data_IF_878951296942
#
_entry.id   IF_878951296942
#
_cell.length_a   1.000
_cell.length_b   1.000
_cell.length_c   1.000
_cell.angle_alpha   90.00
_cell.angle_beta   90.00
_cell.angle_gamma   90.00
#
_symmetry.space_group_name_H-M   'P 1'
#
loop_
_entity.id
_entity.type
_entity.pdbx_description
1 polymer ?
#
# COMPACT_ATOMS: atom_id res chain seq x y z
N UNK A 1 12.42 -23.05 -30.70
CA UNK A 1 12.29 -21.51 -29.99
C UNK A 1 12.74 -21.28 -28.86
N UNK A 2 14.26 -20.47 -29.31
CA UNK A 2 15.18 -20.08 -28.39
C UNK A 2 15.17 -18.91 -27.98
N UNK A 3 14.14 -18.35 -26.99
CA UNK A 3 13.60 -17.49 -26.26
C UNK A 3 15.03 -16.88 -26.08
N UNK A 4 15.19 -15.28 -25.60
CA UNK A 4 16.00 -14.67 -25.83
C UNK A 4 16.22 -14.53 -24.07
N UNK A 5 17.26 -15.10 -23.97
CA UNK A 5 17.42 -15.58 -21.98
C UNK A 5 17.60 -14.03 -21.64
N UNK A 6 18.23 -13.09 -22.57
CA UNK A 6 18.40 -11.84 -21.69
C UNK A 6 16.64 -10.91 -21.76
N UNK A 7 16.13 -10.93 -22.88
CA UNK A 7 14.65 -10.72 -22.82
C UNK A 7 14.17 -10.85 -21.48
N UNK A 8 14.66 -12.19 -21.44
CA UNK A 8 13.66 -12.49 -20.12
C UNK A 8 13.65 -12.25 -18.69
N UNK A 9 15.29 -12.00 -19.06
CA UNK A 9 15.60 -11.61 -17.82
C UNK A 9 15.51 -10.32 -17.47
N UNK A 10 15.75 -9.19 -18.35
CA UNK A 10 15.24 -8.06 -18.41
C UNK A 10 13.82 -7.66 -17.72
N UNK A 11 12.73 -8.34 -18.38
CA UNK A 11 11.37 -8.46 -18.13
C UNK A 11 11.40 -9.05 -16.55
N UNK A 12 12.24 -10.24 -15.83
CA UNK A 12 11.83 -10.48 -14.95
C UNK A 12 12.32 -9.46 -13.85
N UNK A 13 13.74 -9.06 -14.18
CA UNK A 13 13.89 -7.71 -13.44
C UNK A 13 13.17 -6.20 -13.11
N UNK A 14 12.50 -5.78 -14.57
CA UNK A 14 11.67 -5.09 -14.45
C UNK A 14 9.51 -5.36 -13.90
N UNK A 15 10.10 -6.84 -13.63
CA UNK A 15 8.97 -6.84 -12.92
C UNK A 15 9.21 -7.01 -10.89
N UNK A 16 10.64 -7.46 -11.07
CA UNK A 16 10.58 -6.92 -9.75
C UNK A 16 10.92 -5.79 -8.77
N UNK A 17 11.68 -5.09 -9.84
CA UNK A 17 11.55 -3.40 -9.73
C UNK A 17 9.94 -2.36 -9.56
N UNK A 18 8.97 -3.15 -10.40
CA UNK A 18 7.74 -2.82 -9.96
C UNK A 18 7.42 -3.01 -8.37
N UNK A 19 7.37 -4.45 -8.19
CA UNK A 19 7.51 -5.08 -6.86
C UNK A 19 7.69 -4.14 -5.66
N UNK A 20 8.90 -4.26 -5.92
CA UNK A 20 10.02 -3.15 -4.68
C UNK A 20 8.84 -1.54 -4.27
N UNK A 21 8.68 -1.44 -5.89
CA UNK A 21 8.49 -0.16 -5.65
C UNK A 21 7.24 0.10 -4.97
N UNK A 22 6.08 -0.65 -5.06
CA UNK A 22 4.68 -0.84 -4.69
C UNK A 22 4.55 -1.03 -2.94
N UNK A 23 5.63 -2.16 -2.39
CA UNK A 23 5.87 -2.27 -1.52
C UNK A 23 6.64 -1.26 -0.76
N UNK A 24 7.49 -0.39 -1.39
CA UNK A 24 7.89 0.83 -0.53
C UNK A 24 6.58 1.86 -0.70
N UNK A 25 6.07 1.81 -1.74
CA UNK A 25 4.52 3.16 -1.70
C UNK A 25 4.27 3.06 -0.67
N UNK A 26 3.72 1.30 -0.26
CA UNK A 26 3.07 1.05 1.50
C UNK A 26 3.79 1.34 2.77
N UNK A 27 5.08 0.86 2.63
CA UNK A 27 5.87 1.01 4.09
C UNK A 27 7.65 1.30 3.55
N UNK A 28 7.93 2.46 2.82
CA UNK A 28 8.79 2.75 2.24
C UNK A 28 9.17 3.90 3.91
N UNK A 29 10.67 4.07 4.35
CA UNK A 29 11.24 4.52 4.86
C UNK A 29 12.50 5.28 4.94
N UNK A 30 12.36 6.31 4.84
CA UNK A 30 13.84 6.96 3.83
C UNK A 30 15.01 7.01 5.40
N UNK A 31 14.38 7.06 7.00
CA UNK A 31 15.33 7.29 7.47
C UNK A 31 16.13 6.10 8.08
N UNK A 32 15.44 5.17 8.05
CA UNK A 32 16.02 3.47 7.90
C UNK A 32 16.64 3.55 6.67
N UNK A 33 16.07 3.25 5.72
CA UNK A 33 16.72 3.27 4.11
C UNK A 33 16.73 4.29 3.26
N UNK A 34 17.97 4.91 3.37
CA UNK A 34 18.61 5.89 2.37
C UNK A 34 17.86 5.80 0.91
N UNK A 35 17.77 4.52 0.25
CA UNK A 35 18.03 4.40 -1.25
C UNK A 35 16.31 4.81 -1.34
N UNK A 36 15.29 4.79 -0.25
CA UNK A 36 13.73 4.79 -0.50
C UNK A 36 12.73 5.76 0.09
N UNK A 37 12.08 6.52 -0.66
CA UNK A 37 11.06 7.37 -0.16
C UNK A 37 10.03 6.67 1.08
N UNK A 38 9.52 7.80 1.23
CA UNK A 38 8.95 7.39 2.47
C UNK A 38 7.41 7.10 1.92
N UNK A 39 6.84 5.79 2.11
CA UNK A 39 5.35 5.58 2.42
C UNK A 39 4.56 6.32 2.71
N UNK A 40 3.08 5.59 2.10
CA UNK A 40 1.83 6.47 2.70
C UNK A 40 1.54 5.97 3.97
N UNK A 41 1.96 4.95 4.66
CA UNK A 41 1.85 4.59 5.99
C UNK A 41 2.81 5.70 6.68
N UNK A 42 3.93 6.29 6.35
CA UNK A 42 4.87 7.19 6.96
C UNK A 42 4.47 8.56 6.86
N UNK A 43 3.92 8.55 5.42
CA UNK A 43 3.36 10.07 5.43
C UNK A 43 2.01 10.45 6.04
N UNK A 44 1.46 9.67 6.73
CA UNK A 44 0.00 10.04 7.45
C UNK A 44 0.55 9.69 9.19
N UNK A 45 2.03 9.04 9.32
CA UNK A 45 2.16 8.71 10.69
C UNK A 45 2.46 9.92 11.19
N UNK A 46 3.21 11.00 10.46
CA UNK A 46 3.66 12.24 10.76
C UNK A 46 2.17 12.80 11.67
N UNK A 47 1.24 12.87 11.23
CA UNK A 47 -0.23 13.24 11.65
C UNK A 47 -0.73 12.55 12.19
N UNK A 48 -1.43 13.07 13.28
CA UNK A 48 -2.64 12.15 14.39
C UNK A 48 -4.07 12.44 13.69
N UNK A 49 -4.21 13.45 12.98
CA UNK A 49 -5.63 13.93 12.42
C UNK A 49 -6.22 13.16 11.36
N UNK A 50 -4.97 12.10 10.70
CA UNK A 50 -5.82 11.17 9.70
C UNK A 50 -5.63 9.98 10.00
N UNK A 51 -5.20 9.35 10.53
CA UNK A 51 -4.60 8.13 11.57
C UNK A 51 -5.81 7.59 12.25
N UNK A 52 -6.63 6.59 12.27
CA UNK A 52 -7.78 5.96 13.60
C UNK A 52 -7.09 4.83 14.12
N UNK A 53 -6.69 4.94 14.88
CA UNK A 53 -6.38 3.50 16.04
C UNK A 53 -7.65 2.85 16.29
N UNK A 54 -7.91 1.50 15.13
CA UNK A 54 -9.17 0.49 16.13
C UNK A 54 -8.93 -0.30 17.42
N UNK A 55 -7.27 -1.01 17.28
CA UNK A 55 -7.00 -1.67 18.18
C UNK A 55 -6.30 -0.48 19.37
N UNK A 56 -5.35 -1.55 20.18
CA UNK A 56 -4.56 -0.53 21.12
C UNK A 56 -2.92 -1.33 20.19
N UNK A 57 -2.14 -0.53 21.37
CA UNK A 57 -0.73 -1.37 21.00
C UNK A 57 -0.65 -3.11 21.42
N UNK A 58 0.08 -3.97 20.55
CA UNK A 58 -0.21 -5.55 20.92
C UNK A 58 -1.49 -6.22 21.05
N UNK A 59 -2.52 -5.26 20.46
CA UNK A 59 -4.02 -5.54 20.19
C UNK A 59 -4.75 -5.53 19.56
N UNK A 60 -4.62 -6.05 18.14
CA UNK A 60 -5.70 -5.53 17.33
C UNK A 60 -7.40 -6.03 17.52
N UNK A 61 -7.91 -5.06 17.06
CA UNK A 61 -9.27 -5.02 16.95
C UNK A 61 -10.34 -5.18 15.90
N UNK A 62 -11.49 -5.78 16.78
CA UNK A 62 -12.63 -5.92 15.56
C UNK A 62 -12.70 -4.81 14.82
N UNK A 63 -13.20 -4.84 13.40
CA UNK A 63 -13.42 -3.73 12.51
C UNK A 63 -14.96 -3.58 12.86
N UNK A 64 -15.35 -2.28 13.17
CA UNK A 64 -16.62 -1.38 13.09
C UNK A 64 -16.57 -1.19 11.71
N UNK A 65 -17.81 -0.81 11.24
CA UNK A 65 -17.96 -0.08 9.92
C UNK A 65 -18.47 1.37 9.80
N UNK A 66 -18.37 1.71 11.18
CA UNK A 66 -18.70 3.15 11.77
C UNK A 66 -16.99 4.08 11.75
N UNK A 67 -16.15 2.86 11.78
CA UNK A 67 -14.76 3.48 11.95
C UNK A 67 -14.78 3.40 10.18
N UNK A 68 -14.84 2.74 9.18
CA UNK A 68 -14.98 2.88 7.92
C UNK A 68 -15.54 4.06 7.14
N UNK A 69 -16.66 4.67 8.12
CA UNK A 69 -17.07 5.77 8.00
C UNK A 69 -16.57 7.33 8.50
N UNK A 70 -16.19 6.88 9.50
CA UNK A 70 -15.23 7.90 10.18
C UNK A 70 -13.60 7.82 9.40
N UNK A 71 -13.52 6.97 8.79
CA UNK A 71 -12.65 6.95 7.17
C UNK A 71 -12.29 7.65 6.17
N UNK A 72 -13.57 7.93 6.19
CA UNK A 72 -14.14 8.42 4.71
C UNK A 72 -14.40 9.79 4.88
N UNK A 73 -14.79 10.10 6.18
CA UNK A 73 -15.10 11.38 6.43
C UNK A 73 -13.72 12.74 6.75
N UNK A 74 -12.94 12.12 7.48
CA UNK A 74 -11.76 12.21 7.58
C UNK A 74 -11.05 13.05 6.49
N UNK A 75 -10.94 12.22 5.11
CA UNK A 75 -10.55 13.42 3.95
C UNK A 75 -11.77 14.69 4.04
N UNK A 76 -11.01 15.37 3.81
CA UNK A 76 -11.91 16.70 4.13
C UNK A 76 -11.97 17.55 2.89
N UNK A 77 -10.96 17.36 1.80
CA UNK A 77 -10.35 17.78 0.55
C UNK A 77 -11.48 16.99 -0.76
N UNK A 78 -12.45 16.93 -0.43
CA UNK A 78 -13.35 15.93 -0.83
C UNK A 78 -13.86 14.83 -0.82
N UNK A 79 -14.17 13.44 -1.67
CA UNK A 79 -14.18 12.11 -1.30
C UNK A 79 -12.73 11.64 -1.60
N UNK A 80 -12.48 10.45 -0.99
CA UNK A 80 -11.49 10.00 -1.61
C UNK A 80 -11.55 8.74 -2.44
N UNK A 81 -10.58 8.68 -3.95
CA UNK A 81 -11.17 8.15 -4.91
C UNK A 81 -10.99 6.66 -4.75
N UNK A 82 -10.14 6.61 -3.79
CA UNK A 82 -10.37 4.68 -3.75
C UNK A 82 -10.03 4.29 -1.92
N UNK A 83 -10.49 3.07 -1.84
CA UNK A 83 -10.26 2.88 -0.31
C UNK A 83 -8.94 1.31 -0.84
N UNK A 84 -8.19 1.47 -0.13
CA UNK A 84 -7.21 0.28 -0.25
C UNK A 84 -6.98 -0.12 0.50
N UNK A 85 -7.16 -1.97 0.67
CA UNK A 85 -7.25 -2.60 1.82
C UNK A 85 -6.74 -4.45 1.19
N UNK A 86 -6.27 -5.14 2.38
CA UNK A 86 -5.80 -6.43 1.77
C UNK A 86 -6.87 -7.26 1.32
N UNK A 87 -6.29 -8.60 0.80
CA UNK A 87 -8.26 -9.57 0.06
C UNK A 87 -8.72 -9.89 1.30
N UNK A 88 -8.35 -10.06 2.57
CA UNK A 88 -8.55 -11.05 4.06
C UNK A 88 -9.49 -9.91 4.30
N UNK A 89 -9.22 -8.43 4.34
CA UNK A 89 -9.87 -7.58 5.10
C UNK A 89 -11.31 -7.29 3.92
N UNK A 90 -11.01 -7.24 3.11
CA UNK A 90 -11.94 -7.03 1.68
C UNK A 90 -13.46 -8.51 2.14
N UNK A 91 -12.56 -9.73 2.28
CA UNK A 91 -13.20 -10.54 2.72
C UNK A 91 -14.28 -10.63 4.08
N UNK A 92 -13.80 -10.13 5.04
CA UNK A 92 -14.29 -10.01 6.28
C UNK A 92 -15.76 -8.69 5.89
N UNK A 93 -15.16 -7.62 4.94
CA UNK A 93 -15.88 -6.64 4.97
C UNK A 93 -17.77 -7.34 4.42
N UNK A 94 -17.24 -8.10 3.24
CA UNK A 94 -18.11 -8.34 2.15
C UNK A 94 -19.03 -9.68 3.04
N UNK A 95 -18.21 -10.53 3.96
CA UNK A 95 -19.86 -11.41 4.72
C UNK A 95 -19.86 -10.80 5.63
N UNK A 96 -19.59 -9.31 6.24
CA UNK A 96 -20.95 -8.49 6.53
C UNK A 96 -21.83 -8.21 5.62
N UNK A 97 -21.14 -7.27 4.63
CA UNK A 97 -22.13 -6.60 3.92
C UNK A 97 -23.26 -7.81 3.15
N UNK A 98 -23.22 -8.49 3.17
CA UNK A 98 -23.70 -9.78 2.67
C UNK A 98 -24.76 -10.22 4.10
N UNK A 99 -24.71 -10.29 5.11
CA UNK A 99 -25.30 -10.13 6.04
C UNK A 99 -26.92 -9.38 6.13
N UNK A 100 -26.48 -7.96 5.71
CA UNK A 100 -27.49 -6.36 6.14
C UNK A 100 -27.97 -6.79 4.35
N UNK A 101 -27.27 -7.72 3.75
CA UNK A 101 -27.55 -6.53 2.18
C UNK A 101 -27.45 -5.54 1.60
N UNK A 102 -25.81 -5.33 2.09
CA UNK A 102 -25.39 -4.03 1.88
C UNK A 102 -24.56 -3.94 1.19
N UNK A 103 -24.65 -4.76 -0.06
CA UNK A 103 -23.65 -5.23 -1.16
C UNK A 103 -23.84 -4.32 -2.45
N UNK A 104 -22.68 -3.11 -2.77
CA UNK A 104 -22.86 -2.31 -3.51
C UNK A 104 -21.81 -2.49 -4.76
N UNK A 105 -22.18 -2.43 -5.86
CA UNK A 105 -21.22 -2.30 -7.23
C UNK A 105 -21.42 -1.70 -8.20
N UNK A 106 -20.44 -0.54 -8.42
CA UNK A 106 -20.47 0.18 -9.77
C UNK A 106 -19.90 -0.03 -10.77
N UNK A 107 -20.93 0.05 -11.99
CA UNK A 107 -20.09 -0.63 -13.37
C UNK A 107 -19.81 0.33 -13.83
N UNK A 108 -18.10 0.18 -13.81
CA UNK A 108 -17.41 1.39 -14.57
C UNK A 108 -16.82 0.57 -15.58
N UNK A 109 -16.29 0.99 -17.04
CA UNK A 109 -16.28 0.63 -17.73
C UNK A 109 -15.93 -1.02 -18.25
N UNK A 110 -16.97 -1.42 -18.20
CA UNK A 110 -17.27 -2.75 -18.30
C UNK A 110 -16.81 -3.88 -16.63
N UNK A 111 -16.44 -3.34 -16.16
CA UNK A 111 -15.97 -4.28 -14.93
C UNK A 111 -16.57 -3.35 -13.54
N UNK A 112 -16.92 -4.81 -12.65
CA UNK A 112 -18.28 -4.46 -11.59
C UNK A 112 -16.93 -4.14 -10.28
N UNK A 113 -17.15 -2.79 -9.82
CA UNK A 113 -15.91 -2.42 -9.12
C UNK A 113 -17.00 -2.53 -7.54
N UNK A 114 -16.18 -3.00 -6.21
CA UNK A 114 -17.23 -3.13 -5.31
C UNK A 114 -17.05 -1.60 -4.67
N UNK A 115 -18.00 -1.23 -4.35
CA UNK A 115 -18.13 -0.13 -3.69
C UNK A 115 -18.58 0.28 -2.11
N UNK A 116 -18.22 0.97 -0.93
CA UNK A 116 -18.32 1.02 0.20
C UNK A 116 -18.56 2.58 0.14
N UNK A 117 -19.80 3.21 0.39
CA UNK A 117 -20.36 4.39 0.47
C UNK A 117 -19.74 5.25 -0.76
N UNK A 118 -19.79 4.84 -1.69
CA UNK A 118 -19.43 5.52 -3.13
C UNK A 118 -18.23 5.53 -3.42
N UNK A 119 -17.68 4.67 -2.21
CA UNK A 119 -16.22 5.15 -2.75
C UNK A 119 -15.52 3.44 -3.17
N UNK A 120 -14.91 3.42 -4.47
CA UNK A 120 -14.24 2.26 -5.45
C UNK A 120 -13.62 1.14 -3.94
N UNK A 121 -13.49 0.00 -3.93
CA UNK A 121 -12.39 -0.45 -2.81
C UNK A 121 -11.44 -1.49 -3.81
N UNK A 122 -10.19 -1.20 -3.78
CA UNK A 122 -9.08 -1.78 -4.29
C UNK A 122 -8.11 -2.47 -3.09
N UNK A 123 -7.71 -3.85 -3.69
CA UNK A 123 -7.42 -4.57 -3.52
C UNK A 123 -5.82 -4.81 -3.36
N UNK A 124 -4.85 -4.64 -2.52
CA UNK A 124 -3.46 -4.55 -2.25
C UNK A 124 -2.88 -5.84 -2.69
N UNK A 125 -2.03 -6.84 -2.82
CA UNK A 125 -1.24 -7.56 -2.50
C UNK A 125 0.05 -7.50 -1.47
N UNK A 126 0.25 -6.39 -1.62
CA UNK A 126 1.83 -5.20 -0.99
C UNK A 126 1.33 -5.10 0.31
N UNK A 127 0.26 -5.12 0.79
CA UNK A 127 -0.22 -4.68 2.03
C UNK A 127 -0.08 -5.86 3.35
N UNK A 128 0.30 -5.86 3.93
CA UNK A 128 0.58 -7.22 5.22
C UNK A 128 -0.97 -7.28 5.57
N UNK A 129 -1.50 -8.28 6.00
CA UNK A 129 -2.06 -8.67 7.84
C UNK A 129 -1.34 -9.40 8.85
N UNK A 130 0.13 -8.91 8.46
CA UNK A 130 0.51 -8.90 9.46
C UNK A 130 1.63 -7.29 9.89
N UNK A 131 0.49 -6.51 11.05
CA UNK A 131 1.39 -5.21 10.51
C UNK A 131 1.50 -5.61 12.52
N UNK A 132 2.13 -4.58 12.68
CA UNK A 132 2.43 -3.85 14.20
C UNK A 132 1.31 -3.07 14.43
N UNK A 133 0.55 -3.13 15.60
CA UNK A 133 -1.03 -3.01 15.96
C UNK A 133 -0.47 -1.40 16.56
N UNK A 134 0.96 -0.95 16.98
CA UNK A 134 1.55 -0.30 17.71
C UNK A 134 1.29 1.56 16.65
N UNK A 135 0.91 2.64 17.36
CA UNK A 135 0.64 3.52 16.52
C UNK A 135 2.56 4.28 16.67
N UNK A 136 3.45 4.22 17.50
CA UNK A 136 4.58 4.54 17.28
C UNK A 136 5.45 3.95 16.59
N UNK A 137 5.41 3.94 15.10
CA UNK A 137 5.76 3.67 13.86
C UNK A 137 7.74 4.51 13.75
N UNK A 138 7.81 4.40 14.89
CA UNK A 138 9.47 5.24 15.12
C UNK A 138 10.50 4.05 14.59
N UNK A 139 10.16 2.89 14.63
CA UNK A 139 11.45 1.97 14.23
C UNK A 139 11.38 0.87 13.31
N UNK A 140 10.09 0.82 12.44
CA UNK A 140 10.33 -0.37 11.22
C UNK A 140 9.17 -0.41 10.95
N UNK A 141 8.40 -0.31 10.37
CA UNK A 141 6.93 -0.59 9.79
C UNK A 141 7.28 -2.10 9.37
N UNK A 142 5.65 -3.02 10.35
CA UNK A 142 5.69 -4.14 9.80
C UNK A 142 5.65 -4.45 8.43
N UNK A 143 6.62 -5.68 8.40
CA UNK A 143 7.16 -5.96 7.35
C UNK A 143 7.82 -5.78 6.31
N UNK A 144 8.92 -5.88 6.90
CA UNK A 144 10.63 -6.05 5.92
C UNK A 144 10.74 -6.54 5.99
N UNK A 145 10.56 -7.68 4.54
CA UNK A 145 10.83 -9.01 4.32
C UNK A 145 12.29 -8.71 3.86
N UNK A 146 13.51 -8.74 4.46
CA UNK A 146 14.86 -7.89 3.22
C UNK A 146 15.90 -8.61 4.34
N UNK A 147 15.55 -8.98 5.28
CA UNK A 147 16.73 -9.76 6.73
C UNK A 147 16.30 -10.94 7.65
N UNK A 148 15.10 -11.40 7.46
CA UNK A 148 14.76 -12.23 8.50
C UNK A 148 14.42 -11.87 9.77
N UNK A 149 14.55 -10.72 9.97
CA UNK A 149 14.53 -10.23 11.48
C UNK A 149 12.89 -9.19 11.37
N UNK A 150 12.12 -10.39 12.36
CA UNK A 150 10.87 -9.88 12.82
C UNK A 150 10.94 -8.41 13.28
N UNK A 151 10.60 -7.51 13.05
CA UNK A 151 10.24 -5.96 13.54
C UNK A 151 9.03 -5.96 14.19
N UNK A 152 9.62 -6.15 15.37
CA UNK A 152 8.13 -5.80 16.31
C UNK A 152 7.15 -6.98 16.28
N UNK A 153 6.27 -7.44 17.42
CA UNK A 153 5.85 -8.30 17.49
C UNK A 153 4.70 -8.47 16.04
N UNK A 154 4.62 -9.59 15.62
CA UNK A 154 3.50 -10.04 14.46
C UNK A 154 1.92 -10.15 15.50
N UNK A 155 1.68 -8.53 15.21
CA UNK A 155 0.00 -8.50 16.46
C UNK A 155 -0.76 -8.76 15.28
N UNK A 156 -0.77 -10.11 14.30
CA UNK A 156 -1.75 -10.13 13.24
C UNK A 156 -3.25 -8.84 13.25
N UNK A 157 -2.38 -7.81 12.79
CA UNK A 157 -3.38 -6.73 12.46
C UNK A 157 -2.85 -6.23 10.62
N UNK A 158 -3.72 -5.24 10.43
CA UNK A 158 -3.96 -5.23 8.95
C UNK A 158 -4.33 -3.18 9.19
N UNK A 159 -3.96 -2.52 7.74
CA UNK A 159 -4.84 -1.42 7.72
C UNK A 159 -5.30 -1.13 6.43
N UNK A 160 -6.40 -0.12 6.27
CA UNK A 160 -7.46 0.41 5.34
C UNK A 160 -6.70 1.77 5.07
N UNK A 161 -6.76 2.22 3.96
CA UNK A 161 -6.48 3.20 3.39
C UNK A 161 -7.66 4.25 2.29
N UNK A 162 -7.71 5.43 2.50
CA UNK A 162 -8.60 6.64 2.25
C UNK A 162 -7.61 7.33 1.74
N UNK A 163 -8.11 6.95 -0.03
CA UNK A 163 -6.40 7.11 -0.57
C UNK A 163 -7.53 8.69 -2.25
N UNK A 164 -6.94 9.98 -1.93
CA UNK A 164 -7.30 11.04 -3.07
C UNK A 164 -5.75 10.92 -3.81
N UNK A 165 -6.58 10.76 -4.87
CA UNK A 165 -5.23 11.10 -6.10
C UNK A 165 -5.22 12.63 -6.42
N UNK A 166 -4.42 13.17 -6.78
CA UNK A 166 -4.13 14.62 -7.29
C UNK A 166 -3.05 15.65 -7.66
N UNK A 167 -2.93 16.51 -7.99
CA UNK A 167 -1.82 17.16 -7.87
C UNK A 167 -1.34 18.38 -6.70
N UNK A 168 -2.36 18.83 -5.78
CA UNK A 168 -2.93 18.55 -4.98
C UNK A 168 -3.05 17.93 -3.54
N UNK A 169 -2.88 16.92 -3.58
CA UNK A 169 -3.31 15.45 -3.00
C UNK A 169 -2.15 14.12 -2.81
N UNK A 170 -2.22 13.15 -2.90
CA UNK A 170 -1.17 12.35 -3.49
C UNK A 170 -1.19 11.89 -4.47
N UNK A 171 0.16 12.22 -4.80
CA UNK A 171 0.96 12.12 -6.84
C UNK A 171 2.44 11.53 -5.98
N UNK A 172 1.93 10.36 -7.46
CA UNK A 172 3.35 10.01 -7.59
C UNK A 172 4.24 10.49 -8.45
N UNK A 173 5.75 10.97 -8.15
CA UNK A 173 7.11 12.15 -8.72
C UNK A 173 7.96 10.72 -9.69
N UNK A 174 8.32 11.38 -10.91
CA UNK A 174 9.60 10.16 -11.56
C UNK A 174 10.27 11.55 -11.86
N UNK A 175 11.46 11.36 -11.66
CA UNK A 175 12.83 12.44 -13.06
C UNK A 175 12.41 11.20 -14.35
N UNK A 176 12.02 10.25 -14.36
CA UNK A 176 12.27 9.38 -15.87
C UNK A 176 11.51 8.21 -15.35
N UNK A 177 11.32 7.85 -16.84
CA UNK A 177 10.46 6.37 -16.86
C UNK A 177 11.70 5.38 -16.40
N UNK A 178 11.07 4.31 -16.92
CA UNK A 178 12.26 3.09 -16.72
C UNK A 178 12.59 2.84 -17.58
N UNK A 179 14.14 3.30 -17.81
CA UNK A 179 15.02 3.16 -18.76
C UNK A 179 15.88 2.22 -18.75
N UNK A 180 16.44 1.45 -19.83
CA UNK A 180 17.40 -0.11 -19.89
C UNK A 180 18.43 0.74 -21.23
N UNK A 181 19.60 0.69 -20.55
CA UNK A 181 20.79 0.78 -20.74
C UNK A 181 21.93 -0.29 -20.94
N UNK A 182 22.05 -0.71 -22.47
CA UNK A 182 22.60 -2.06 -22.66
C UNK A 182 24.21 -1.62 -23.09
N UNK A 183 25.66 -2.14 -22.05
CA UNK A 183 26.50 -1.60 -21.44
C UNK A 183 27.40 -2.94 -22.87
N UNK A 184 28.90 -2.31 -23.61
CA UNK A 184 29.79 -2.68 -24.70
C UNK A 184 29.89 -4.27 -24.00
N UNK A 185 30.59 -5.14 -24.32
CA UNK A 185 31.17 -6.26 -23.47
C UNK A 185 32.02 -5.60 -22.06
N UNK A 186 31.75 -6.15 -21.24
CA UNK A 186 33.23 -6.44 -19.94
C UNK A 186 34.94 -6.05 -20.69
N UNK A 187 35.69 -5.71 -20.30
CA UNK A 187 37.04 -5.89 -20.43
C UNK A 187 37.33 -7.07 -20.07
N UNK A 188 36.81 -7.19 -18.82
CA UNK A 188 37.39 -8.17 -17.75
C UNK A 188 36.83 -9.34 -17.77
N UNK A 189 35.60 -9.72 -18.73
CA UNK A 189 34.72 -11.19 -18.34
C UNK A 189 33.80 -10.81 -19.91
N UNK A 190 33.72 -12.26 -20.49
CA UNK A 190 33.14 -12.48 -21.40
C UNK A 190 31.52 -12.38 -20.78
N UNK A 191 30.77 -11.22 -21.03
CA UNK A 191 29.42 -11.28 -20.49
C UNK A 191 29.14 -9.68 -20.82
N UNK A 192 27.76 -9.79 -21.25
CA UNK A 192 27.21 -8.16 -21.90
C UNK A 192 26.51 -7.66 -20.14
N UNK A 193 26.35 -6.70 -19.93
CA UNK A 193 25.59 -5.80 -19.08
C UNK A 193 24.96 -5.05 -19.44
N UNK A 194 23.39 -5.42 -18.97
CA UNK A 194 22.06 -4.26 -18.67
C UNK A 194 21.85 -3.73 -17.60
N UNK A 195 21.97 -2.10 -17.66
CA UNK A 195 21.62 -1.29 -16.11
C UNK A 195 19.86 -0.95 -16.47
N UNK A 196 18.92 -1.23 -15.36
CA UNK A 196 17.63 -0.81 -15.40
C UNK A 196 17.84 0.16 -14.44
N UNK A 197 17.22 1.46 -15.14
CA UNK A 197 17.05 3.13 -13.97
C UNK A 197 15.73 3.53 -13.92
N UNK A 198 15.45 3.52 -12.81
CA UNK A 198 14.23 4.47 -12.42
C UNK A 198 14.45 4.93 -11.26
N UNK A 199 13.70 6.24 -11.01
CA UNK A 199 14.03 6.87 -10.12
C UNK A 199 12.69 7.59 -10.12
N UNK A 200 11.47 6.63 -8.91
CA UNK A 200 10.25 6.98 -8.55
C UNK A 200 10.53 7.77 -7.46
N UNK A 201 9.84 8.74 -6.74
CA UNK A 201 8.84 8.94 -5.34
C UNK A 201 7.74 8.95 -5.29
N UNK A 202 7.27 9.35 -3.82
CA UNK A 202 5.58 9.73 -3.83
C UNK A 202 5.97 11.28 -3.20
N UNK A 203 4.90 11.96 -3.34
CA UNK A 203 4.60 12.87 -2.97
C UNK A 203 3.37 13.51 -2.56
N UNK A 204 2.94 13.63 -1.05
CA UNK A 204 1.71 14.33 -0.63
C UNK A 204 1.90 15.74 -0.77
N UNK A 205 1.02 16.48 -0.84
CA UNK A 205 1.16 18.01 -1.23
C UNK A 205 0.02 18.16 0.21
N UNK A 206 -1.11 17.44 -0.24
CA UNK A 206 -2.03 17.73 1.23
C UNK A 206 -2.11 16.81 2.57
N UNK A 207 -2.23 16.72 3.11
CA UNK A 207 -2.33 16.11 4.72
C UNK A 207 -3.21 15.66 4.48
N UNK A 208 -4.72 16.30 4.55
CA UNK A 208 -6.10 16.38 5.03
C UNK A 208 -6.76 15.27 3.64
N UNK A 209 -6.03 15.17 2.87
CA UNK A 209 -6.65 14.24 1.30
C UNK A 209 -6.71 12.94 1.40
N UNK A 210 -5.54 12.53 2.68
CA UNK A 210 -5.61 10.99 2.57
C UNK A 210 -5.47 10.60 4.15
N UNK A 211 -6.28 9.25 4.48
CA UNK A 211 -6.56 8.95 5.50
C UNK A 211 -6.51 7.65 5.80
N UNK A 212 -6.03 7.10 7.21
CA UNK A 212 -5.53 5.94 7.38
C UNK A 212 -6.48 5.06 8.69
N UNK A 213 -6.63 4.25 8.56
CA UNK A 213 -7.24 3.29 9.89
C UNK A 213 -6.26 1.94 10.32
N UNK A 214 -5.80 1.49 11.40
CA UNK A 214 -4.90 0.82 11.71
C UNK A 214 -4.97 -0.38 13.16
N UNK A 215 -4.61 -1.03 13.61
CA UNK A 215 -5.03 -1.74 14.08
C UNK A 215 -5.85 -2.48 14.24
N UNK A 216 -6.17 -3.33 12.97
CA UNK A 216 -7.41 -4.23 12.78
C UNK A 216 -7.57 -5.75 12.18
N UNK A 217 -8.26 -6.64 13.20
CA UNK A 217 -8.02 -7.80 13.11
C UNK A 217 -8.64 -8.35 12.00
N UNK A 218 -7.39 -8.75 10.84
CA UNK A 218 -7.97 -9.42 9.58
C UNK A 218 -9.23 -10.05 9.20
N UNK A 219 -9.04 -11.08 9.83
CA UNK A 219 -9.90 -12.20 10.09
C UNK A 219 -11.43 -11.95 11.06
N UNK A 220 -11.38 -11.00 11.39
CA UNK A 220 -11.98 -10.55 12.56
C UNK A 220 -13.66 -10.44 12.20
N UNK A 221 -14.44 -10.56 12.86
CA UNK A 221 -16.08 -10.61 12.25
C UNK A 221 -16.29 -9.35 12.70
N UNK A 222 -16.63 -8.55 11.09
CA UNK A 222 -17.18 -6.73 11.61
C UNK A 222 -18.02 -7.07 11.97
N UNK A 223 -18.06 -5.79 12.30
CA UNK A 223 -19.65 -5.44 13.37
C UNK A 223 -20.10 -4.42 12.76
N UNK A 224 -21.43 -3.35 13.00
CA UNK A 224 -22.19 -2.13 12.79
C UNK A 224 -21.63 -1.35 13.18
#
# INVERSE_FOLDING_TARGET
NVQDLMAEQIEAKTKAIRHAYMNTFFYGYAATETKRFDGVHQLLTSETYNTIAVGGSGSPAVLSMEKVEELIDLVTDGKPDMLVMTKQMRRSINVYLKSVGGLTYDESANKRVQTILEVPVHVSDFLSNDEACDKDYGNGYGHQPTDGTALGDDDNSTSIFALQFGAKALSGVQSMGITTEKFAKLENKDGARTRIKWYPGLMMQSIISCSKLTGIQPAGTVTA
#
